data_IF_472306780821
#
_entry.id   IF_472306780821
#
_cell.length_a   1.000
_cell.length_b   1.000
_cell.length_c   1.000
_cell.angle_alpha   90.00
_cell.angle_beta   90.00
_cell.angle_gamma   90.00
#
_symmetry.space_group_name_H-M   'P 1'
#
loop_
_entity.id
_entity.type
_entity.pdbx_description
1 polymer ?
#
# COMPACT_ATOMS: atom_id res chain seq x y z
N UNK A 1 21.63 44.66 -63.38
CA UNK A 1 22.28 43.31 -62.87
C UNK A 1 23.49 43.65 -62.05
N UNK A 2 23.24 43.07 -60.93
CA UNK A 2 22.84 41.36 -60.12
C UNK A 2 21.37 41.82 -59.26
N UNK A 3 20.51 40.49 -59.31
CA UNK A 3 20.60 39.50 -58.82
C UNK A 3 19.82 39.42 -57.72
N UNK A 4 18.57 38.35 -57.48
CA UNK A 4 18.15 38.16 -56.69
C UNK A 4 18.08 36.76 -55.74
N UNK A 5 17.83 36.84 -54.19
CA UNK A 5 17.42 35.11 -53.70
C UNK A 5 17.30 35.77 -52.36
N UNK A 6 15.87 36.17 -51.57
CA UNK A 6 14.67 35.21 -51.52
C UNK A 6 15.03 34.53 -50.54
N UNK A 7 14.80 35.46 -49.15
CA UNK A 7 14.65 34.12 -47.63
C UNK A 7 12.95 33.59 -47.84
N UNK A 8 13.19 32.11 -47.73
CA UNK A 8 12.05 31.31 -47.72
C UNK A 8 11.91 30.90 -46.42
N UNK A 9 10.92 31.96 -45.86
CA UNK A 9 10.58 31.61 -44.47
C UNK A 9 9.32 30.47 -44.36
N UNK A 10 10.16 29.26 -44.02
CA UNK A 10 8.68 28.07 -43.75
C UNK A 10 8.53 27.99 -42.42
N UNK A 11 6.86 28.55 -42.62
CA UNK A 11 5.75 28.42 -41.20
C UNK A 11 5.53 26.55 -41.52
N UNK A 12 6.09 26.24 -40.64
CA UNK A 12 5.30 24.70 -40.54
C UNK A 12 3.94 24.96 -39.19
N UNK A 13 2.50 25.05 -39.67
CA UNK A 13 1.70 25.18 -39.38
C UNK A 13 1.51 22.85 -38.79
N UNK A 14 1.85 23.06 -37.43
CA UNK A 14 1.66 21.75 -36.51
C UNK A 14 -0.11 21.57 -36.70
N UNK A 15 -0.88 20.70 -37.08
CA UNK A 15 -2.04 20.45 -37.14
C UNK A 15 -1.87 19.47 -36.38
N UNK A 16 -3.12 19.21 -35.35
CA UNK A 16 -2.90 18.67 -34.02
C UNK A 16 -4.60 17.65 -34.63
N UNK A 17 -3.91 16.36 -35.05
CA UNK A 17 -4.68 15.43 -35.09
C UNK A 17 -5.01 14.64 -33.84
N UNK A 18 -5.97 14.16 -33.77
CA UNK A 18 -6.17 13.45 -32.00
C UNK A 18 -6.03 12.01 -32.59
N UNK A 19 -5.59 11.47 -31.84
CA UNK A 19 -5.16 9.97 -32.16
C UNK A 19 -6.53 8.89 -32.11
N UNK A 20 -6.72 8.44 -33.72
CA UNK A 20 -7.90 7.70 -34.04
C UNK A 20 -7.01 6.22 -33.60
N UNK A 21 -8.48 5.57 -32.91
CA UNK A 21 -8.18 3.86 -32.46
C UNK A 21 -7.55 2.99 -33.05
N UNK A 22 -7.19 2.12 -32.91
CA UNK A 22 -6.80 1.40 -34.00
C UNK A 22 -8.23 0.34 -34.30
N UNK A 23 -8.31 -0.55 -35.10
CA UNK A 23 -9.17 -1.87 -35.49
C UNK A 23 -8.99 -3.02 -34.88
N UNK A 24 -9.91 -3.57 -33.87
CA UNK A 24 -9.75 -5.10 -32.88
C UNK A 24 -9.09 -6.48 -34.40
N UNK A 25 -7.87 -6.80 -33.82
CA UNK A 25 -7.50 -7.70 -34.09
C UNK A 25 -6.16 -7.54 -34.92
N UNK A 26 -5.47 -6.85 -35.23
CA UNK A 26 -4.12 -6.19 -35.63
C UNK A 26 -3.43 -5.72 -34.26
N UNK A 27 -2.28 -7.45 -33.94
CA UNK A 27 -1.22 -7.49 -32.40
C UNK A 27 -0.24 -5.79 -32.56
N UNK A 28 -0.41 -5.14 -31.15
CA UNK A 28 0.00 -4.10 -30.62
C UNK A 28 0.86 -5.10 -30.49
N UNK A 29 3.10 -3.80 -31.54
CA UNK A 29 3.82 -3.88 -30.84
C UNK A 29 4.04 -2.81 -29.54
N UNK A 30 3.79 -3.06 -28.37
CA UNK A 30 4.12 -2.60 -27.62
C UNK A 30 6.02 -2.24 -27.49
N UNK A 31 6.14 -1.41 -27.41
CA UNK A 31 7.50 -0.84 -27.22
C UNK A 31 7.78 -1.24 -26.22
N UNK A 32 9.12 -2.16 -26.56
CA UNK A 32 9.62 -3.30 -24.83
C UNK A 32 10.40 -2.45 -24.45
N UNK A 33 10.28 -2.07 -23.27
CA UNK A 33 11.16 -1.65 -21.97
C UNK A 33 12.54 -1.47 -22.70
N UNK A 34 13.15 0.08 -22.83
CA UNK A 34 14.80 0.36 -22.81
C UNK A 34 15.26 -0.16 -22.02
N UNK A 35 15.80 -1.02 -22.08
CA UNK A 35 17.39 -1.41 -21.60
C UNK A 35 17.56 -0.60 -22.21
N UNK A 36 18.26 0.48 -20.57
CA UNK A 36 19.37 1.29 -20.90
C UNK A 36 20.61 0.49 -20.94
N UNK A 37 20.99 0.26 -21.65
CA UNK A 37 23.03 -0.35 -21.80
C UNK A 37 23.85 0.68 -21.36
N UNK A 38 24.09 0.65 -19.85
CA UNK A 38 25.17 1.04 -19.41
C UNK A 38 26.37 0.38 -20.41
N UNK A 39 27.25 1.57 -21.27
CA UNK A 39 28.60 1.15 -21.74
C UNK A 39 29.29 1.14 -20.34
N UNK A 40 29.72 0.22 -19.88
CA UNK A 40 30.71 -0.08 -18.69
C UNK A 40 32.35 -0.21 -19.17
N UNK A 41 32.86 1.33 -19.43
CA UNK A 41 34.18 1.38 -20.20
C UNK A 41 35.00 1.11 -19.25
N UNK A 42 35.37 -0.13 -18.61
CA UNK A 42 36.56 -0.47 -17.69
C UNK A 42 36.35 -1.98 -17.44
N UNK A 43 37.05 -2.55 -17.82
CA UNK A 43 37.54 -3.73 -16.60
C UNK A 43 37.49 -3.47 -15.04
N UNK A 44 36.54 -3.60 -14.37
CA UNK A 44 36.43 -3.36 -13.17
C UNK A 44 37.75 -4.42 -12.31
N UNK A 45 37.77 -3.78 -11.36
CA UNK A 45 39.27 -4.63 -10.72
C UNK A 45 38.57 -5.53 -9.95
N UNK A 46 39.31 -7.05 -9.85
CA UNK A 46 38.39 -8.15 -9.17
C UNK A 46 38.65 -7.78 -7.43
N UNK A 47 37.20 -7.75 -7.76
CA UNK A 47 36.77 -7.64 -5.91
C UNK A 47 35.97 -6.08 -5.36
N UNK A 48 35.64 -5.45 -6.10
CA UNK A 48 34.93 -3.97 -6.15
C UNK A 48 33.13 -4.46 -6.55
N UNK A 49 32.38 -4.52 -5.43
CA UNK A 49 30.92 -5.23 -5.47
C UNK A 49 30.61 -3.48 -5.71
N UNK A 50 30.13 -3.22 -6.81
CA UNK A 50 29.58 -1.79 -7.60
C UNK A 50 28.04 -1.80 -6.72
N UNK A 51 27.73 -1.49 -5.74
CA UNK A 51 26.24 -0.92 -5.28
C UNK A 51 25.74 0.13 -6.08
N UNK A 52 24.80 -0.26 -6.67
CA UNK A 52 23.73 0.13 -7.52
C UNK A 52 23.12 0.50 -6.75
N UNK A 53 22.51 2.19 -6.17
CA UNK A 53 21.74 2.59 -5.07
C UNK A 53 20.69 3.33 -5.95
N UNK A 54 19.69 2.70 -5.75
CA UNK A 54 18.40 3.33 -6.53
C UNK A 54 18.67 4.81 -5.90
N UNK A 55 17.81 5.74 -6.68
CA UNK A 55 17.25 7.23 -6.97
C UNK A 55 16.51 7.17 -5.49
N UNK A 56 16.76 8.11 -4.40
CA UNK A 56 16.49 7.95 -2.96
C UNK A 56 16.67 6.99 -2.27
N UNK A 57 18.01 6.48 -2.28
CA UNK A 57 17.96 5.53 -1.17
C UNK A 57 18.65 5.97 -0.40
N UNK A 58 18.34 6.02 0.88
CA UNK A 58 18.47 6.32 2.51
C UNK A 58 18.00 7.91 2.51
N UNK A 59 17.59 8.32 1.55
CA UNK A 59 16.71 9.88 1.90
C UNK A 59 15.60 9.66 3.00
N UNK A 60 14.61 8.49 2.99
CA UNK A 60 13.87 8.36 4.84
C UNK A 60 14.84 8.30 5.90
N UNK A 61 16.15 7.74 5.72
CA UNK A 61 16.84 7.58 7.02
C UNK A 61 17.55 8.84 7.27
N UNK A 62 17.60 10.02 6.65
CA UNK A 62 18.85 11.15 6.32
C UNK A 62 17.60 11.54 7.43
N UNK A 63 16.06 12.15 6.70
CA UNK A 63 15.21 12.88 7.10
C UNK A 63 15.21 12.08 8.62
N UNK A 64 14.80 10.97 8.83
CA UNK A 64 14.80 10.51 10.32
C UNK A 64 15.43 10.82 11.47
N UNK A 65 16.68 10.87 11.28
CA UNK A 65 17.88 11.01 11.23
C UNK A 65 18.23 12.86 11.82
N UNK A 66 18.12 13.44 10.71
CA UNK A 66 17.52 15.09 11.06
C UNK A 66 16.43 15.43 11.72
N UNK A 67 15.32 14.74 12.04
CA UNK A 67 14.28 14.93 12.56
C UNK A 67 14.46 14.85 13.74
N UNK A 68 15.39 13.25 14.32
CA UNK A 68 15.07 12.95 15.37
C UNK A 68 14.52 11.79 15.91
N UNK A 69 12.94 11.56 15.05
CA UNK A 69 12.15 10.70 15.33
C UNK A 69 11.53 9.64 14.41
N UNK A 70 11.04 8.94 14.37
CA UNK A 70 10.46 8.44 13.11
C UNK A 70 9.12 8.32 13.28
N UNK A 71 8.32 8.44 12.17
CA UNK A 71 6.75 8.82 12.01
C UNK A 71 6.46 7.70 11.52
N UNK A 72 5.92 6.92 12.52
CA UNK A 72 5.23 5.61 12.01
C UNK A 72 3.86 5.40 11.81
N UNK A 73 3.28 5.59 10.66
CA UNK A 73 2.06 5.01 10.20
C UNK A 73 1.25 3.31 10.97
N UNK A 74 0.62 3.69 12.32
CA UNK A 74 0.03 2.27 12.83
C UNK A 74 -1.69 2.74 13.03
N UNK A 75 -2.09 1.83 14.31
CA UNK A 75 -3.18 1.52 14.78
C UNK A 75 -3.07 2.40 15.88
N UNK A 76 -3.87 2.63 16.78
CA UNK A 76 -4.57 3.22 18.04
C UNK A 76 -6.08 2.08 18.69
N UNK A 77 -6.48 1.58 17.50
CA UNK A 77 -7.57 0.64 18.19
C UNK A 77 -7.55 -0.91 17.73
N UNK A 78 -6.48 -1.19 17.85
CA UNK A 78 -6.47 -3.13 17.80
C UNK A 78 -5.71 -3.57 18.76
N UNK A 79 -6.70 -4.01 19.97
CA UNK A 79 -5.37 -4.45 21.05
C UNK A 79 -4.90 -6.11 20.17
N UNK A 80 -3.27 -5.74 21.02
CA UNK A 80 -2.60 -6.77 20.66
C UNK A 80 -1.17 -6.12 19.50
N UNK A 81 -1.95 -5.44 18.90
CA UNK A 81 -1.35 -4.88 17.58
C UNK A 81 -0.84 -3.82 17.75
N UNK A 82 -1.72 -2.25 17.86
CA UNK A 82 -2.08 -1.25 18.36
C UNK A 82 -2.78 -0.77 18.99
N UNK A 83 -2.81 -0.27 19.95
CA UNK A 83 -3.64 0.41 20.78
C UNK A 83 -3.31 1.20 21.68
N UNK A 84 -4.07 2.32 22.57
CA UNK A 84 -3.78 2.96 23.79
C UNK A 84 -4.00 2.34 25.04
N UNK A 85 -3.30 2.53 25.65
CA UNK A 85 -3.04 2.03 26.87
C UNK A 85 -4.12 3.29 28.23
N UNK A 86 -4.09 2.80 29.17
CA UNK A 86 -4.89 4.00 30.11
C UNK A 86 -4.10 5.06 30.40
N UNK A 87 -2.32 5.14 29.80
CA UNK A 87 -1.90 6.75 30.28
C UNK A 87 -2.17 7.31 28.84
N UNK A 88 -2.74 6.50 27.42
CA UNK A 88 -2.78 6.98 26.78
C UNK A 88 -1.65 7.25 25.71
N UNK A 89 -0.78 5.88 25.87
CA UNK A 89 0.30 5.48 25.14
C UNK A 89 -0.02 4.53 24.32
N UNK A 90 0.63 4.65 23.22
CA UNK A 90 0.37 3.43 21.97
C UNK A 90 1.15 2.68 22.11
N UNK A 91 0.93 1.06 22.42
CA UNK A 91 1.17 -0.05 22.36
C UNK A 91 0.73 -1.44 21.53
N UNK A 92 1.70 -2.47 21.77
CA UNK A 92 1.56 -3.30 21.09
C UNK A 92 2.39 -3.81 19.83
N UNK A 93 2.47 -4.80 19.50
CA UNK A 93 3.21 -5.73 18.51
C UNK A 93 3.75 -5.24 17.53
N UNK A 94 2.44 -4.08 16.69
CA UNK A 94 2.89 -3.39 15.08
C UNK A 94 4.08 -2.08 15.97
N UNK A 95 3.50 -1.85 17.25
CA UNK A 95 4.00 -0.27 17.60
C UNK A 95 5.47 -0.54 18.27
N UNK A 96 6.01 -1.72 18.63
CA UNK A 96 7.42 -2.53 19.01
C UNK A 96 8.16 -2.37 17.92
N UNK A 97 7.71 -2.90 16.86
CA UNK A 97 8.23 -2.95 15.49
C UNK A 97 8.67 -1.50 14.67
N UNK A 98 7.90 -0.67 14.93
CA UNK A 98 8.04 1.05 15.33
C UNK A 98 9.04 1.46 16.17
N UNK A 99 9.45 1.23 17.55
CA UNK A 99 9.86 1.21 18.44
C UNK A 99 11.60 0.67 18.05
N UNK A 100 11.87 -0.38 17.47
CA UNK A 100 12.96 -1.48 16.90
C UNK A 100 13.42 -0.66 15.72
N UNK A 101 12.79 0.08 14.89
CA UNK A 101 13.28 0.83 13.98
C UNK A 101 13.98 1.98 14.28
N UNK A 102 13.42 3.04 15.36
CA UNK A 102 13.88 3.89 16.02
C UNK A 102 15.06 3.76 16.61
N UNK A 103 14.96 2.32 17.39
CA UNK A 103 16.19 1.89 18.68
C UNK A 103 17.24 2.05 16.96
N UNK A 104 17.05 0.92 16.27
CA UNK A 104 18.26 0.89 15.29
C UNK A 104 18.65 1.94 14.48
N UNK A 105 17.74 3.30 14.30
CA UNK A 105 18.12 4.31 13.28
C UNK A 105 18.94 5.11 14.35
N UNK A 106 18.56 5.85 15.33
CA UNK A 106 18.52 6.89 16.26
C UNK A 106 19.22 5.98 17.43
N UNK A 107 19.32 5.33 18.11
CA UNK A 107 20.08 4.45 19.47
C UNK A 107 18.61 4.67 20.65
N UNK A 108 17.10 5.24 19.84
CA UNK A 108 16.33 5.42 21.08
C UNK A 108 14.83 4.98 20.61
N UNK A 109 14.95 4.27 21.36
CA UNK A 109 12.88 3.08 21.10
C UNK A 109 12.05 4.06 21.13
N UNK A 110 11.94 5.27 22.06
CA UNK A 110 10.73 6.18 22.46
C UNK A 110 11.21 7.22 21.41
N UNK A 111 11.93 7.40 20.12
CA UNK A 111 12.02 8.56 19.07
C UNK A 111 11.20 8.08 18.14
N UNK A 112 9.96 7.78 18.34
CA UNK A 112 8.75 7.80 17.82
C UNK A 112 7.94 8.12 17.97
N UNK A 113 6.99 8.64 16.58
CA UNK A 113 5.67 9.18 16.28
C UNK A 113 4.52 8.42 16.28
N UNK A 114 3.75 7.85 16.30
CA UNK A 114 2.73 7.15 15.44
C UNK A 114 1.85 8.21 15.04
N UNK A 115 1.47 7.91 13.78
CA UNK A 115 0.20 8.42 13.31
C UNK A 115 -0.69 7.55 12.90
N UNK A 116 -2.11 7.54 13.38
CA UNK A 116 -3.12 6.68 13.56
C UNK A 116 -3.55 6.34 12.13
N UNK A 117 -3.81 5.39 11.44
CA UNK A 117 -3.91 5.65 10.25
C UNK A 117 -5.60 4.41 9.61
N UNK A 118 -6.54 5.08 9.16
CA UNK A 118 -7.71 3.75 8.67
C UNK A 118 -7.08 2.93 7.71
N UNK A 119 -7.91 2.16 7.34
CA UNK A 119 -7.53 1.40 6.07
C UNK A 119 -7.40 2.05 4.86
N UNK A 120 -8.33 3.27 4.53
CA UNK A 120 -8.15 3.93 3.23
C UNK A 120 -6.87 5.07 3.22
N UNK A 121 -6.43 5.33 4.34
CA UNK A 121 -5.79 6.45 4.57
C UNK A 121 -4.09 5.76 4.11
N UNK A 122 -3.71 4.61 4.55
CA UNK A 122 -2.71 4.25 4.43
C UNK A 122 -1.54 3.92 3.04
N UNK A 123 -2.26 4.07 2.45
CA UNK A 123 -1.99 3.97 0.86
C UNK A 123 -0.98 5.10 0.47
N UNK A 124 -2.30 5.90 0.68
CA UNK A 124 -1.73 7.41 0.45
C UNK A 124 -1.30 8.24 1.05
N UNK A 125 -1.04 8.19 2.42
CA UNK A 125 0.37 8.36 3.10
C UNK A 125 1.69 8.12 3.18
N UNK A 126 1.99 6.56 2.85
CA UNK A 126 2.94 5.68 2.77
C UNK A 126 3.60 6.37 0.95
N UNK A 127 2.52 6.66 0.53
CA UNK A 127 3.46 7.02 -1.25
C UNK A 127 3.64 8.70 -1.11
N UNK A 128 2.96 9.39 -0.27
CA UNK A 128 3.43 11.07 -0.02
C UNK A 128 4.75 10.96 0.88
N UNK A 129 5.25 10.02 1.80
CA UNK A 129 6.27 10.19 2.84
C UNK A 129 5.82 11.05 3.76
N UNK A 130 4.57 11.08 3.87
CA UNK A 130 3.52 11.77 5.56
C UNK A 130 4.12 11.19 6.36
N UNK A 131 4.53 9.68 6.12
CA UNK A 131 4.67 8.50 7.09
C UNK A 131 6.24 7.97 6.51
N UNK A 132 7.63 7.16 7.19
CA UNK A 132 8.79 7.11 6.82
C UNK A 132 8.75 5.77 7.23
N UNK A 133 7.62 5.43 7.67
CA UNK A 133 7.40 3.71 7.43
C UNK A 133 5.65 3.10 7.53
N UNK A 134 5.07 2.15 7.26
CA UNK A 134 3.72 2.02 7.68
C UNK A 134 4.18 0.69 8.53
N UNK A 135 3.84 0.27 9.74
CA UNK A 135 3.73 -0.80 10.70
C UNK A 135 2.24 -0.64 11.47
N UNK A 136 1.71 -1.75 10.40
CA UNK A 136 0.00 -2.09 10.44
C UNK A 136 -0.55 -3.25 10.27
N UNK A 137 -0.73 -3.77 10.35
CA UNK A 137 -1.92 -5.21 9.72
C UNK A 137 -2.70 -4.78 8.39
N UNK A 138 -1.16 -5.08 7.75
CA UNK A 138 -1.32 -4.76 5.92
C UNK A 138 -1.14 -5.77 5.26
N UNK A 139 -2.00 -6.80 4.79
CA UNK A 139 -1.41 -8.13 3.73
C UNK A 139 -0.94 -7.45 2.36
N UNK A 140 0.72 -7.97 2.67
CA UNK A 140 1.15 -7.83 1.28
C UNK A 140 0.66 -8.61 0.46
N UNK A 141 0.27 -8.11 -1.30
CA UNK A 141 -0.22 -8.27 -1.96
C UNK A 141 0.42 -7.43 -3.36
N UNK A 142 -0.01 -8.37 -4.01
CA UNK A 142 1.09 -7.73 -5.72
C UNK A 142 0.37 -6.53 -6.07
N UNK A 143 -0.69 -6.24 -5.82
CA UNK A 143 -1.34 -4.97 -6.33
C UNK A 143 -0.53 -3.76 -5.00
N UNK A 144 -0.76 -4.29 -4.09
CA UNK A 144 -0.04 -3.28 -2.91
C UNK A 144 1.42 -2.82 -3.41
N UNK A 145 1.85 -3.92 -3.41
CA UNK A 145 3.53 -3.81 -3.98
C UNK A 145 3.88 -3.13 -5.51
N UNK A 146 2.79 -3.03 -6.22
CA UNK A 146 2.91 -2.48 -7.55
C UNK A 146 2.93 -0.91 -7.17
N UNK A 147 1.85 -0.66 -5.91
CA UNK A 147 1.29 0.61 -6.19
C UNK A 147 1.61 1.67 -4.83
N UNK A 148 2.17 1.27 -3.57
CA UNK A 148 2.45 1.92 -2.61
C UNK A 148 4.07 1.89 -2.39
N UNK A 149 4.30 1.21 -3.02
CA UNK A 149 6.01 1.15 -2.69
C UNK A 149 6.48 -0.46 -2.09
N UNK A 150 7.51 -0.32 -1.31
CA UNK A 150 8.20 -1.54 -1.51
C UNK A 150 7.59 -2.32 0.09
N UNK A 151 7.09 -3.03 0.23
CA UNK A 151 7.15 -4.43 1.39
C UNK A 151 8.30 -5.31 1.55
N UNK A 152 8.94 -5.03 2.82
CA UNK A 152 10.36 -5.38 2.94
C UNK A 152 10.30 -6.35 3.45
N UNK A 153 9.59 -6.79 4.66
CA UNK A 153 9.17 -8.26 5.43
C UNK A 153 7.99 -8.51 5.91
N UNK A 154 7.52 -10.16 5.92
CA UNK A 154 6.31 -10.15 6.55
C UNK A 154 6.87 -10.23 8.00
N UNK A 155 5.94 -9.55 9.13
CA UNK A 155 5.97 -9.65 10.41
C UNK A 155 5.22 -10.40 10.96
N UNK A 156 4.07 -11.04 10.40
CA UNK A 156 2.96 -11.90 10.91
C UNK A 156 2.55 -12.54 9.97
N UNK A 157 2.61 -13.94 9.51
CA UNK A 157 1.50 -14.88 8.83
C UNK A 157 0.20 -14.84 9.60
N UNK A 158 -0.85 -14.33 8.71
CA UNK A 158 -2.36 -14.43 9.27
C UNK A 158 -3.35 -15.04 8.04
N UNK A 159 -4.60 -15.15 8.40
CA UNK A 159 -5.75 -15.80 7.53
C UNK A 159 -7.01 -15.42 8.21
N UNK A 160 -7.85 -14.98 6.84
CA UNK A 160 -9.14 -14.62 6.76
C UNK A 160 -9.65 -15.35 7.55
N UNK A 161 -10.69 -15.11 8.19
CA UNK A 161 -11.98 -15.82 9.63
C UNK A 161 -12.89 -15.00 9.07
N UNK A 162 -14.14 -15.74 9.54
CA UNK A 162 -15.48 -15.46 10.08
C UNK A 162 -15.42 -15.36 11.87
N UNK A 163 -15.78 -14.38 12.43
CA UNK A 163 -16.66 -14.27 13.77
C UNK A 163 -18.41 -14.23 13.48
N UNK A 164 -18.71 -15.73 14.45
CA UNK A 164 -20.26 -15.52 14.63
C UNK A 164 -20.74 -15.82 16.22
N UNK A 165 -22.15 -15.25 16.42
CA UNK A 165 -22.71 -15.71 17.90
C UNK A 165 -22.75 -16.72 17.88
N UNK A 166 -22.25 -17.31 19.04
CA UNK A 166 -22.58 -18.79 19.38
C UNK A 166 -23.60 -19.28 19.65
N UNK A 167 -25.09 -18.48 19.71
CA UNK A 167 -26.49 -19.02 19.32
C UNK A 167 -26.29 -18.94 17.93
N UNK A 168 -25.69 -18.13 16.63
CA UNK A 168 -26.08 -18.15 15.61
C UNK A 168 -26.67 -19.61 14.59
N UNK A 169 -26.55 -20.22 15.39
CA UNK A 169 -26.78 -21.75 14.31
C UNK A 169 -25.26 -22.07 12.96
N UNK A 170 -24.85 -20.98 13.06
CA UNK A 170 -23.50 -20.88 12.09
C UNK A 170 -22.64 -21.66 12.26
N UNK A 171 -22.53 -22.76 11.73
CA UNK A 171 -20.98 -23.21 12.20
C UNK A 171 -20.28 -23.86 10.75
N UNK A 172 -20.67 -23.69 9.23
CA UNK A 172 -19.46 -23.46 7.95
C UNK A 172 -20.28 -22.36 7.16
N UNK A 173 -19.34 -22.22 6.29
CA UNK A 173 -19.89 -21.04 5.30
C UNK A 173 -21.16 -21.07 4.81
N UNK A 174 -21.48 -22.20 4.15
CA UNK A 174 -22.80 -22.33 3.73
C UNK A 174 -23.79 -21.95 4.20
N UNK A 175 -23.91 -22.06 5.93
CA UNK A 175 -24.63 -21.72 6.81
C UNK A 175 -24.82 -20.04 6.49
N UNK A 176 -24.02 -19.31 6.12
CA UNK A 176 -24.06 -17.97 6.12
C UNK A 176 -24.91 -17.35 5.02
N UNK A 177 -25.82 -18.24 4.07
CA UNK A 177 -26.27 -18.15 3.09
C UNK A 177 -27.55 -16.87 3.44
N UNK A 178 -27.18 -15.90 2.68
CA UNK A 178 -28.38 -14.48 3.13
C UNK A 178 -27.84 -13.46 4.24
N UNK A 179 -26.96 -13.73 4.71
CA UNK A 179 -26.56 -12.99 6.09
C UNK A 179 -25.89 -11.83 5.92
N UNK A 180 -26.00 -10.51 6.79
CA UNK A 180 -25.69 -9.30 6.98
C UNK A 180 -24.51 -9.52 7.35
N UNK A 181 -23.39 -9.64 6.40
CA UNK A 181 -21.88 -9.32 7.28
C UNK A 181 -21.13 -8.26 7.38
N UNK A 182 -20.59 -7.97 8.40
CA UNK A 182 -19.90 -6.36 8.95
C UNK A 182 -18.59 -6.46 8.42
N UNK A 183 -17.88 -5.34 7.84
CA UNK A 183 -16.61 -5.91 6.55
C UNK A 183 -15.95 -4.25 6.92
N UNK A 184 -14.50 -3.97 7.22
CA UNK A 184 -14.38 -2.58 7.07
C UNK A 184 -13.71 -2.47 5.63
N UNK A 185 -14.15 -1.30 4.92
CA UNK A 185 -13.99 -0.73 3.68
C UNK A 185 -12.16 -0.96 3.25
N UNK A 186 -12.17 -0.92 2.01
CA UNK A 186 -10.25 -0.24 1.58
C UNK A 186 -9.47 -2.01 2.16
N UNK A 187 -9.98 -2.63 2.44
CA UNK A 187 -9.28 -4.41 3.01
C UNK A 187 -9.48 -5.49 1.98
N UNK A 188 -8.23 -6.09 2.68
CA UNK A 188 -8.45 -7.34 1.53
C UNK A 188 -9.17 -8.44 2.31
N UNK A 189 -10.15 -8.01 3.25
CA UNK A 189 -11.12 -8.61 3.85
C UNK A 189 -12.63 -8.34 2.75
N UNK A 190 -12.53 -7.07 2.59
CA UNK A 190 -14.22 -6.89 1.75
C UNK A 190 -13.99 -7.70 0.66
N UNK A 191 -12.73 -7.64 0.00
CA UNK A 191 -12.56 -8.39 -1.49
C UNK A 191 -13.08 -9.93 -1.06
N UNK A 192 -12.24 -10.69 -0.53
CA UNK A 192 -11.99 -11.74 -0.32
C UNK A 192 -13.11 -12.31 0.22
N UNK A 193 -13.98 -11.85 1.02
CA UNK A 193 -15.23 -11.93 1.57
C UNK A 193 -16.17 -12.12 0.02
N UNK A 194 -16.56 -11.02 -0.77
CA UNK A 194 -17.00 -10.99 -2.18
C UNK A 194 -16.78 -12.20 -2.86
N UNK A 195 -15.48 -12.75 -3.21
CA UNK A 195 -14.76 -13.81 -3.93
C UNK A 195 -15.32 -14.79 -3.07
N UNK A 196 -15.21 -15.18 -1.38
CA UNK A 196 -15.91 -16.64 -1.12
C UNK A 196 -17.08 -17.20 -1.52
N UNK A 197 -18.04 -16.25 -0.94
CA UNK A 197 -19.53 -15.96 -1.31
C UNK A 197 -19.72 -15.86 -2.75
N UNK A 198 -19.36 -15.08 -3.74
CA UNK A 198 -19.23 -15.77 -5.39
C UNK A 198 -19.01 -16.87 -5.64
N UNK A 199 -17.98 -17.84 -5.23
CA UNK A 199 -17.19 -18.96 -5.41
C UNK A 199 -17.84 -20.40 -5.25
N UNK A 200 -18.78 -20.05 -3.84
CA UNK A 200 -19.72 -20.94 -3.34
C UNK A 200 -21.03 -20.25 -4.09
N UNK A 201 -21.37 -19.90 -4.61
CA UNK A 201 -22.97 -19.30 -5.24
C UNK A 201 -23.75 -18.81 -4.03
N UNK A 202 -23.26 -18.18 -2.88
CA UNK A 202 -24.15 -17.84 -1.41
C UNK A 202 -24.60 -15.97 -2.05
N UNK A 203 -25.57 -15.80 -1.31
CA UNK A 203 -25.56 -13.86 -1.32
C UNK A 203 -25.70 -13.95 0.10
N UNK A 204 -25.01 -12.48 0.32
CA UNK A 204 -25.20 -11.55 1.21
C UNK A 204 -25.29 -10.50 1.13
N UNK A 205 -25.79 -9.73 2.20
CA UNK A 205 -25.69 -7.79 2.41
C UNK A 205 -24.10 -7.89 3.39
N UNK A 206 -23.47 -7.14 2.21
CA UNK A 206 -22.01 -6.50 3.18
C UNK A 206 -22.71 -5.07 3.94
N UNK A 207 -21.99 -4.69 5.06
CA UNK A 207 -22.70 -3.82 6.35
C UNK A 207 -21.26 -3.15 6.16
N UNK A 208 -21.05 -2.04 5.47
CA UNK A 208 -19.67 -1.63 5.06
C UNK A 208 -19.09 -0.59 6.03
N UNK A 209 -18.15 -0.61 6.95
CA UNK A 209 -17.66 0.55 7.73
C UNK A 209 -16.45 0.87 7.46
N UNK A 210 -15.70 2.35 7.50
CA UNK A 210 -14.57 2.94 7.38
C UNK A 210 -13.68 2.72 8.52
N UNK A 211 -14.38 2.65 9.35
CA UNK A 211 -13.76 2.28 10.77
C UNK A 211 -14.24 1.25 11.24
N UNK A 212 -12.64 0.28 12.03
CA UNK A 212 -12.70 -0.94 12.08
C UNK A 212 -13.49 -1.31 13.62
N UNK A 213 -13.06 0.02 14.16
CA UNK A 213 -13.53 -0.25 15.46
C UNK A 213 -15.70 0.21 15.33
N UNK A 214 -15.91 0.75 14.93
CA UNK A 214 -17.23 0.35 14.14
C UNK A 214 -17.98 -0.99 14.25
N UNK A 215 -16.90 -1.78 13.77
CA UNK A 215 -17.29 -3.28 13.45
C UNK A 215 -18.19 -3.58 14.53
N UNK A 216 -17.00 -3.90 15.51
CA UNK A 216 -17.69 -4.26 16.42
C UNK A 216 -18.77 -3.70 17.44
N UNK A 217 -18.57 -2.43 17.48
CA UNK A 217 -20.55 -2.09 17.76
C UNK A 217 -21.54 -2.27 17.16
N UNK A 218 -21.35 -2.53 15.70
CA UNK A 218 -22.26 -3.34 14.88
C UNK A 218 -22.81 -4.73 15.34
N UNK A 219 -21.18 -5.84 15.26
CA UNK A 219 -21.75 -6.80 15.51
C UNK A 219 -22.32 -7.06 16.88
N UNK A 220 -21.99 -6.04 17.18
CA UNK A 220 -22.15 -6.34 18.99
C UNK A 220 -23.64 -6.14 19.30
N UNK A 221 -24.11 -5.30 18.68
CA UNK A 221 -26.09 -4.71 18.98
C UNK A 221 -26.78 -5.61 17.57
N UNK A 222 -25.55 -6.34 16.76
CA UNK A 222 -26.81 -7.30 16.28
C UNK A 222 -27.82 -7.02 14.99
N UNK A 223 -26.73 -5.76 14.34
CA UNK A 223 -27.01 -5.07 12.73
C UNK A 223 -26.12 -6.43 11.45
N UNK A 224 -24.67 -6.93 12.52
CA UNK A 224 -24.76 -8.22 11.39
C UNK A 224 -24.18 -9.20 12.56
#
# INVERSE_FOLDING_TARGET
MPASAIIILSLLLAACAAPVAPPPGEPQVVEVTRIVEVEVTGEAPPGEVVTIQAPGYGEIQARVRERGNVVCGGRTDLLGFGYLDDAGRNIGFDIDLCRAIAAAVLGDAEAVEVVPLTAAERGPVVQTGEVDVLIRNVTWTSSRDAQWGNFTVVMFYDGQGYMVRSDSGIATQEDMNGASVCVTSGTTTEKNLADDFRQRGLEYEAVIFEETASVYGAYQEGRC
#
